data_IF_776697048102
#
_entry.id   IF_776697048102
#
_cell.length_a   1.000
_cell.length_b   1.000
_cell.length_c   1.000
_cell.angle_alpha   90.00
_cell.angle_beta   90.00
_cell.angle_gamma   90.00
#
_symmetry.space_group_name_H-M   'P 1'
#
loop_
_entity.id
_entity.type
_entity.pdbx_description
1 polymer ?
#
# COMPACT_ATOMS: atom_id res chain seq x y z
N UNK A 1 -36.40 6.31 -20.63
CA UNK A 1 -35.75 7.37 -19.35
C UNK A 1 -34.41 7.55 -19.89
N UNK A 2 -33.72 7.89 -20.71
CA UNK A 2 -31.86 7.85 -20.73
C UNK A 2 -31.82 8.89 -19.62
N UNK A 3 -30.78 8.32 -19.05
CA UNK A 3 -30.39 8.71 -17.87
C UNK A 3 -28.98 9.50 -18.50
N UNK A 4 -29.21 10.91 -18.56
CA UNK A 4 -28.41 11.91 -19.22
C UNK A 4 -27.09 11.39 -18.55
N UNK A 5 -26.10 10.59 -19.35
CA UNK A 5 -24.89 10.21 -19.47
C UNK A 5 -24.26 11.35 -18.24
N UNK A 6 -23.50 11.23 -17.36
CA UNK A 6 -22.88 12.32 -16.49
C UNK A 6 -21.32 12.48 -17.05
N UNK A 7 -20.87 13.13 -17.68
CA UNK A 7 -19.91 13.47 -18.77
C UNK A 7 -18.79 12.88 -17.31
N UNK A 8 -18.05 11.92 -17.51
CA UNK A 8 -16.74 11.51 -16.52
C UNK A 8 -15.59 13.09 -16.09
N UNK A 9 -15.58 13.00 -14.75
CA UNK A 9 -14.91 14.17 -14.16
C UNK A 9 -13.52 14.29 -14.56
N UNK A 10 -13.16 13.11 -14.93
CA UNK A 10 -11.32 13.23 -15.42
C UNK A 10 -11.33 12.43 -16.69
N UNK A 11 -10.41 12.66 -17.37
CA UNK A 11 -9.99 11.59 -18.81
C UNK A 11 -9.21 10.46 -17.78
N UNK A 12 -8.98 9.83 -18.77
CA UNK A 12 -8.29 8.40 -18.07
C UNK A 12 -6.93 8.63 -19.38
N UNK A 13 -5.55 8.32 -18.57
CA UNK A 13 -4.14 8.01 -19.59
C UNK A 13 -3.90 6.96 -19.12
N UNK A 14 -2.97 6.13 -19.42
CA UNK A 14 -1.86 4.54 -18.78
C UNK A 14 -0.61 5.37 -19.50
N UNK A 15 0.43 5.14 -18.83
CA UNK A 15 1.71 4.41 -18.75
C UNK A 15 1.82 3.25 -19.64
N UNK A 16 2.47 3.05 -20.87
CA UNK A 16 1.80 2.57 -21.75
C UNK A 16 2.35 0.87 -21.22
N UNK A 17 3.30 0.96 -20.60
CA UNK A 17 3.61 -0.18 -19.46
C UNK A 17 2.78 -0.93 -18.27
N UNK A 18 2.08 0.20 -17.99
CA UNK A 18 0.82 0.05 -17.44
C UNK A 18 -0.73 -0.91 -17.64
N UNK A 19 -0.91 -0.72 -19.29
CA UNK A 19 -1.41 -0.97 -20.31
C UNK A 19 -0.92 -2.84 -20.51
N UNK A 20 0.05 -2.60 -20.65
CA UNK A 20 0.97 -4.12 -20.52
C UNK A 20 0.54 -4.84 -19.43
N UNK A 21 0.85 -4.26 -18.15
CA UNK A 21 0.57 -5.09 -16.93
C UNK A 21 -1.05 -4.89 -16.76
N UNK A 22 -2.09 -4.42 -17.47
CA UNK A 22 -3.10 -4.72 -16.88
C UNK A 22 -4.17 -5.74 -18.07
N UNK A 23 -2.93 -6.03 -18.75
CA UNK A 23 -3.02 -7.22 -20.11
C UNK A 23 -3.26 -8.72 -19.27
N UNK A 24 -1.95 -8.35 -19.02
CA UNK A 24 -1.09 -9.70 -18.22
C UNK A 24 -1.99 -10.02 -17.17
N UNK A 25 -2.71 -9.20 -16.17
CA UNK A 25 -3.48 -9.44 -15.26
C UNK A 25 -4.19 -10.68 -15.26
N UNK A 26 -4.56 -11.48 -14.09
CA UNK A 26 -5.62 -12.37 -14.27
C UNK A 26 -7.34 -11.78 -14.75
N UNK A 27 -7.81 -12.26 -15.02
CA UNK A 27 -9.17 -11.77 -16.08
C UNK A 27 -10.11 -11.33 -14.60
N UNK A 28 -9.97 -11.95 -13.54
CA UNK A 28 -11.13 -11.22 -12.11
C UNK A 28 -10.34 -9.80 -12.08
N UNK A 29 -9.42 -9.53 -11.70
CA UNK A 29 -8.46 -8.57 -11.40
C UNK A 29 -8.07 -7.10 -12.75
N UNK A 30 -8.41 -7.84 -13.62
CA UNK A 30 -8.17 -6.71 -14.84
C UNK A 30 -9.95 -6.30 -14.73
N UNK A 31 -10.57 -6.99 -14.69
CA UNK A 31 -12.47 -6.81 -15.23
C UNK A 31 -12.24 -5.97 -13.60
N UNK A 32 -11.97 -5.91 -12.33
CA UNK A 32 -12.07 -4.97 -11.31
C UNK A 32 -11.36 -3.80 -11.10
N UNK A 33 -10.20 -3.46 -11.54
CA UNK A 33 -9.38 -2.65 -12.29
C UNK A 33 -10.25 -1.68 -13.49
N UNK A 34 -11.40 -1.99 -14.38
CA UNK A 34 -12.03 -1.78 -15.47
C UNK A 34 -12.53 -1.11 -14.90
N UNK A 35 -13.88 -1.71 -13.83
CA UNK A 35 -14.81 -1.26 -12.80
C UNK A 35 -14.34 -0.20 -11.88
N UNK A 36 -13.32 -0.42 -11.03
CA UNK A 36 -12.89 0.65 -10.13
C UNK A 36 -12.01 1.81 -11.04
N UNK A 37 -11.58 1.92 -12.13
CA UNK A 37 -10.99 3.00 -13.31
C UNK A 37 -12.49 3.98 -13.70
N UNK A 38 -13.25 3.15 -13.87
CA UNK A 38 -14.78 3.32 -13.92
C UNK A 38 -15.37 4.63 -13.03
N UNK A 39 -15.20 3.92 -11.88
CA UNK A 39 -15.35 4.72 -10.24
C UNK A 39 -14.53 5.68 -10.64
N UNK A 40 -13.38 5.78 -10.38
CA UNK A 40 -12.50 6.86 -10.50
C UNK A 40 -12.36 7.94 -11.53
N UNK A 41 -12.75 7.93 -12.94
CA UNK A 41 -12.99 8.79 -13.44
C UNK A 41 -14.05 9.36 -13.53
N UNK A 42 -15.23 8.82 -12.89
CA UNK A 42 -16.41 9.28 -11.92
C UNK A 42 -16.54 10.31 -11.27
N UNK A 43 -15.58 10.49 -10.33
CA UNK A 43 -14.89 11.10 -8.97
C UNK A 43 -15.73 10.51 -7.90
N UNK A 44 -16.23 9.34 -8.46
CA UNK A 44 -17.15 8.33 -7.34
C UNK A 44 -16.10 7.45 -5.91
N UNK A 45 -15.08 7.24 -6.83
CA UNK A 45 -14.03 6.53 -5.85
C UNK A 45 -12.81 7.29 -6.02
N UNK A 46 -11.79 6.80 -4.76
CA UNK A 46 -10.68 7.81 -5.07
C UNK A 46 -10.05 6.62 -3.97
N UNK A 47 -8.25 6.40 -4.70
CA UNK A 47 -7.36 5.64 -4.09
C UNK A 47 -6.77 6.55 -3.03
N UNK A 48 -6.13 6.12 -1.61
CA UNK A 48 -5.18 6.11 -0.60
C UNK A 48 -3.80 7.01 -1.20
N UNK A 49 -3.72 8.25 -0.83
CA UNK A 49 -2.50 8.95 -0.85
C UNK A 49 -1.62 8.47 -0.40
N UNK A 50 -0.02 8.34 -1.48
CA UNK A 50 1.03 7.91 -1.43
C UNK A 50 1.63 9.02 -0.75
N UNK A 51 2.84 8.69 0.06
CA UNK A 51 3.92 9.56 0.82
C UNK A 51 5.09 9.32 0.66
N UNK A 52 5.92 10.51 1.12
CA UNK A 52 7.47 10.44 0.54
C UNK A 52 7.39 9.97 -0.58
N UNK A 53 8.68 9.49 -0.90
CA UNK A 53 8.85 9.38 -2.26
C UNK A 53 7.78 9.67 -3.45
N UNK A 54 6.73 8.77 -3.01
CA UNK A 54 5.86 8.67 -3.58
C UNK A 54 4.76 9.71 -3.73
N UNK A 55 4.67 10.90 -2.93
CA UNK A 55 3.72 11.89 -3.10
C UNK A 55 3.38 12.24 -4.23
N UNK A 56 1.99 12.47 -4.20
CA UNK A 56 1.22 13.27 -5.15
C UNK A 56 0.29 11.87 -6.03
N UNK A 57 0.84 10.60 -6.10
CA UNK A 57 0.21 9.78 -6.75
C UNK A 57 -0.88 8.94 -5.17
N UNK A 58 -1.42 7.68 -5.87
CA UNK A 58 -2.53 7.74 -5.06
C UNK A 58 -2.28 5.63 -5.28
N UNK A 59 -2.95 5.14 -4.31
CA UNK A 59 -3.56 3.56 -4.33
C UNK A 59 -4.60 3.33 -4.58
N UNK A 60 -4.97 2.05 -5.02
CA UNK A 60 -6.03 1.36 -4.92
C UNK A 60 -6.08 0.13 -4.71
N UNK A 61 -6.84 -0.29 -3.93
CA UNK A 61 -6.75 -2.44 -3.48
C UNK A 61 -7.61 -2.54 -4.36
N UNK A 62 -7.57 -3.62 -5.76
CA UNK A 62 -7.94 -4.11 -6.65
C UNK A 62 -8.58 -5.47 -6.42
N UNK A 63 -8.17 -6.37 -5.25
CA UNK A 63 -9.25 -7.62 -4.68
C UNK A 63 -9.55 -7.41 -3.18
N UNK A 64 -10.06 -8.11 -2.26
CA UNK A 64 -10.78 -7.96 -1.12
C UNK A 64 -9.40 -8.73 -0.57
N UNK A 65 -8.21 -9.60 -1.16
CA UNK A 65 -6.89 -9.89 0.47
C UNK A 65 -6.35 -9.05 -0.24
N UNK A 66 -6.45 -7.65 -0.88
CA UNK A 66 -5.36 -6.92 -0.91
C UNK A 66 -3.86 -6.85 -1.73
N UNK A 67 -3.89 -8.00 -2.60
CA UNK A 67 -2.78 -8.75 -3.33
C UNK A 67 -2.61 -7.85 -4.41
N UNK A 68 -3.26 -7.11 -5.04
CA UNK A 68 -3.17 -6.49 -6.08
C UNK A 68 -3.53 -4.62 -6.08
N UNK A 69 -2.32 -3.97 -6.69
CA UNK A 69 -2.29 -2.89 -6.34
C UNK A 69 -2.57 -1.83 -7.80
N UNK A 70 -3.48 -0.91 -7.71
CA UNK A 70 -3.05 0.45 -8.92
C UNK A 70 -2.43 1.34 -8.39
N UNK A 71 -1.73 1.70 -9.07
CA UNK A 71 -0.70 3.27 -8.81
C UNK A 71 -1.39 4.11 -9.67
N UNK A 72 -1.82 5.35 -9.36
CA UNK A 72 -2.42 6.35 -10.11
C UNK A 72 -2.00 7.99 -9.96
N UNK A 73 -2.06 8.66 -10.72
CA UNK A 73 -1.27 10.15 -10.47
C UNK A 73 -2.54 10.86 -10.93
N UNK A 74 -3.51 12.17 -10.46
CA UNK A 74 -4.00 12.93 -11.12
C UNK A 74 -3.06 14.14 -11.66
N UNK A 75 -2.83 14.24 -13.11
CA UNK A 75 -2.36 15.31 -13.84
C UNK A 75 -2.89 16.62 -14.56
N UNK A 76 -2.63 17.45 -14.80
CA UNK A 76 -3.35 18.33 -16.22
C UNK A 76 -3.62 17.49 -17.57
N UNK A 77 -4.25 17.85 -17.83
CA UNK A 77 -4.78 17.04 -19.15
C UNK A 77 -3.98 17.70 -20.76
N UNK A 78 -3.51 17.16 -21.24
CA UNK A 78 -2.86 17.89 -23.02
C UNK A 78 -3.73 18.65 -23.17
N UNK A 79 -3.72 19.53 -23.78
CA UNK A 79 -4.25 20.90 -24.32
C UNK A 79 -5.71 20.44 -25.05
N UNK A 80 -5.13 19.68 -25.66
CA UNK A 80 -6.79 18.53 -27.17
C UNK A 80 -7.17 17.70 -26.40
N UNK A 81 -7.07 17.72 -24.89
CA UNK A 81 -8.08 17.16 -24.11
C UNK A 81 -9.86 17.79 -23.56
N UNK A 82 -10.64 17.00 -23.84
CA UNK A 82 -11.89 17.84 -23.45
C UNK A 82 -11.55 17.58 -21.89
N UNK A 83 -11.07 16.82 -21.04
CA UNK A 83 -10.84 17.49 -19.75
C UNK A 83 -9.80 17.99 -19.48
N UNK A 84 -10.58 19.15 -18.03
CA UNK A 84 -9.03 19.57 -17.59
C UNK A 84 -7.92 18.60 -16.70
N UNK A 85 -8.35 17.76 -16.18
CA UNK A 85 -7.03 16.68 -15.61
C UNK A 85 -7.56 15.53 -16.00
N UNK A 86 -6.92 14.23 -15.68
CA UNK A 86 -6.47 12.97 -16.12
C UNK A 86 -6.21 11.91 -14.94
N UNK A 87 -6.82 11.16 -14.95
CA UNK A 87 -6.25 9.82 -13.62
C UNK A 87 -5.32 9.61 -15.31
N UNK A 88 -3.88 9.45 -14.50
CA UNK A 88 -3.01 8.98 -15.49
C UNK A 88 -2.16 7.49 -14.48
N UNK A 89 -3.09 6.19 -15.02
CA UNK A 89 -2.71 5.39 -14.35
C UNK A 89 -0.74 4.40 -15.05
N UNK A 90 -0.05 4.72 -13.86
CA UNK A 90 1.24 4.45 -13.84
C UNK A 90 1.46 2.73 -13.80
N UNK A 91 1.02 2.17 -12.95
CA UNK A 91 1.10 0.72 -12.73
C UNK A 91 0.41 0.02 -12.27
N UNK A 92 -0.46 -0.85 -12.20
CA UNK A 92 -1.32 -2.53 -12.22
C UNK A 92 -0.65 -3.90 -11.35
N UNK A 93 -0.15 -3.89 -10.65
CA UNK A 93 0.52 -5.30 -10.45
C UNK A 93 0.91 -5.92 -8.87
N UNK A 94 0.85 -7.23 -8.67
CA UNK A 94 0.80 -7.73 -6.92
C UNK A 94 1.55 -6.53 -6.37
N UNK A 95 1.52 -6.90 -4.79
CA UNK A 95 1.78 -6.19 -3.98
C UNK A 95 3.40 -6.78 -3.60
N UNK A 96 3.37 -8.27 -3.99
CA UNK A 96 4.59 -8.99 -3.39
C UNK A 96 5.72 -8.64 -3.37
N UNK A 97 6.31 -8.60 -2.22
CA UNK A 97 7.30 -8.15 -1.92
C UNK A 97 8.06 -6.73 -2.50
N UNK A 98 6.65 -5.35 -2.18
CA UNK A 98 6.43 -4.40 -2.83
C UNK A 98 6.75 -4.07 -4.03
N UNK A 99 6.91 -4.99 -5.22
CA UNK A 99 7.03 -4.91 -6.42
C UNK A 99 6.40 -3.69 -7.57
N UNK A 100 4.95 -3.18 -7.22
CA UNK A 100 3.98 -2.55 -7.72
C UNK A 100 4.86 -0.69 -7.21
N UNK A 101 5.01 -1.19 -5.92
CA UNK A 101 5.68 0.50 -5.58
C UNK A 101 7.63 0.82 -6.34
N UNK A 102 7.95 -0.69 -6.53
CA UNK A 102 9.46 -0.42 -7.12
C UNK A 102 9.03 -0.24 -8.47
N UNK A 103 8.24 -0.71 -9.35
CA UNK A 103 7.88 -0.14 -10.46
C UNK A 103 7.37 0.95 -11.17
N UNK A 104 6.69 1.45 -10.40
CA UNK A 104 6.42 2.85 -10.45
C UNK A 104 7.35 3.91 -10.12
N UNK A 105 8.31 3.82 -8.87
CA UNK A 105 9.55 4.26 -8.86
C UNK A 105 10.33 4.41 -10.27
N UNK A 106 10.67 3.50 -10.69
CA UNK A 106 11.88 2.92 -12.25
C UNK A 106 10.92 3.45 -13.19
N UNK A 107 9.57 3.82 -13.41
CA UNK A 107 9.12 4.36 -14.12
C UNK A 107 9.06 5.68 -14.27
N UNK A 108 8.85 6.29 -12.83
CA UNK A 108 8.95 7.47 -12.92
C UNK A 108 10.43 8.04 -12.97
N UNK A 109 11.41 7.56 -13.04
CA UNK A 109 12.86 7.57 -13.24
C UNK A 109 13.69 7.89 -12.02
N UNK A 110 13.29 7.06 -10.51
CA UNK A 110 13.67 6.85 -9.13
C UNK A 110 15.22 6.17 -9.75
N UNK A 111 16.37 6.97 -8.98
CA UNK A 111 17.27 5.76 -8.88
C UNK A 111 17.40 5.02 -8.03
N UNK A 112 16.74 5.19 -7.11
CA UNK A 112 16.38 4.47 -5.94
C UNK A 112 14.92 3.74 -5.28
N UNK A 113 15.25 3.30 -4.73
CA UNK A 113 13.70 2.39 -4.41
C UNK A 113 13.42 3.39 -3.74
N UNK A 114 11.55 3.67 -4.07
CA UNK A 114 10.60 4.20 -3.58
C UNK A 114 10.84 4.06 -1.85
N UNK A 115 10.68 4.82 -0.78
CA UNK A 115 10.26 4.72 0.79
C UNK A 115 9.09 5.65 1.21
N UNK A 116 8.67 5.17 1.59
CA UNK A 116 7.31 5.71 2.22
C UNK A 116 7.89 6.89 3.75
N UNK A 117 7.28 7.44 4.09
CA UNK A 117 7.22 8.68 4.81
C UNK A 117 7.60 8.30 6.20
N UNK A 118 6.68 6.88 6.51
CA UNK A 118 7.09 6.06 7.84
C UNK A 118 8.69 5.88 7.77
N UNK A 119 9.23 5.31 6.35
CA UNK A 119 10.71 4.33 6.32
C UNK A 119 11.68 5.63 6.68
N UNK A 120 11.14 6.56 6.10
CA UNK A 120 12.39 8.06 5.91
C UNK A 120 12.06 8.36 7.58
N UNK A 121 11.17 8.06 8.21
CA UNK A 121 11.39 8.40 9.51
C UNK A 121 11.63 7.98 10.47
N UNK A 122 12.01 6.30 10.82
CA UNK A 122 12.65 5.44 10.90
C UNK A 122 14.21 5.63 10.89
N UNK A 123 14.44 6.14 9.78
CA UNK A 123 15.90 6.41 9.38
C UNK A 123 16.42 7.46 9.68
N UNK A 124 15.64 8.69 9.89
CA UNK A 124 16.26 10.15 10.45
C UNK A 124 15.96 9.36 12.13
N UNK A 125 15.18 8.77 12.68
CA UNK A 125 15.32 8.50 14.35
C UNK A 125 16.34 7.80 14.02
N UNK A 126 17.84 8.68 15.13
CA UNK A 126 18.80 8.48 15.23
C UNK A 126 18.91 6.93 16.38
N UNK A 127 19.76 6.22 15.92
CA UNK A 127 19.74 4.83 17.14
C UNK A 127 20.73 5.49 18.40
N UNK A 128 20.77 6.40 18.60
CA UNK A 128 21.45 6.90 19.72
C UNK A 128 20.09 7.35 21.13
N UNK A 129 19.29 6.86 21.15
CA UNK A 129 18.11 6.46 21.94
C UNK A 129 18.14 5.19 22.52
N UNK A 130 19.24 4.95 23.03
CA UNK A 130 19.47 3.43 23.50
C UNK A 130 20.46 3.48 24.59
N UNK A 131 20.61 4.07 25.33
CA UNK A 131 21.54 4.64 26.71
C UNK A 131 20.51 3.83 27.48
N UNK A 132 19.56 3.13 27.55
CA UNK A 132 19.05 2.51 29.40
C UNK A 132 20.48 2.28 29.92
N UNK A 133 20.83 3.08 30.79
CA UNK A 133 21.45 2.74 32.29
C UNK A 133 20.23 1.16 32.47
N UNK A 134 20.95 -0.01 33.03
CA UNK A 134 20.22 -0.94 34.15
C UNK A 134 20.46 -0.52 35.22
N UNK A 135 19.31 0.21 36.33
CA UNK A 135 19.24 0.70 37.42
C UNK A 135 19.79 -0.34 37.91
N UNK A 136 20.66 -0.54 39.02
CA UNK A 136 21.00 -1.82 40.16
C UNK A 136 20.28 -2.28 41.12
N UNK A 137 19.91 -3.18 40.69
CA UNK A 137 18.81 -3.52 41.81
C UNK A 137 19.86 -3.71 43.06
N UNK A 138 19.06 -3.79 44.17
CA UNK A 138 19.44 -4.25 45.66
C UNK A 138 19.47 -5.96 45.73
N UNK A 139 20.67 -6.66 45.97
CA UNK A 139 21.14 -7.60 45.84
C UNK A 139 20.36 -8.17 47.80
N UNK A 140 19.46 -9.20 47.05
CA UNK A 140 19.49 -10.14 48.33
C UNK A 140 19.78 -11.60 47.88
N UNK A 141 20.97 -12.48 48.91
CA UNK A 141 20.93 -13.59 48.28
C UNK A 141 20.27 -14.63 49.06
N UNK A 142 20.77 -16.10 49.50
CA UNK A 142 19.86 -17.36 48.41
C UNK A 142 19.26 -18.20 49.66
N UNK A 143 18.34 -18.65 49.41
CA UNK A 143 18.04 -19.98 50.43
C UNK A 143 16.88 -20.85 49.84
N UNK A 144 17.74 -22.14 48.74
CA UNK A 144 16.63 -23.28 48.76
C UNK A 144 17.37 -24.49 49.61
N UNK A 145 16.84 -25.57 49.47
CA UNK A 145 15.63 -25.86 48.80
C UNK A 145 14.85 -27.20 49.83
N UNK A 146 13.33 -27.20 49.57
CA UNK A 146 12.86 -28.49 49.02
C UNK A 146 11.14 -28.93 49.03
N UNK A 147 11.15 -29.86 47.90
CA UNK A 147 10.15 -30.34 47.09
C UNK A 147 10.34 -31.98 47.58
N UNK A 148 8.67 -31.95 47.87
CA UNK A 148 7.80 -32.92 46.96
C UNK A 148 6.30 -33.12 46.85
N UNK A 149 5.85 -33.37 45.44
CA UNK A 149 4.80 -34.42 44.99
C UNK A 149 3.78 -34.02 45.21
N UNK A 150 2.82 -34.23 44.78
CA UNK A 150 1.21 -34.66 44.50
C UNK A 150 1.03 -35.98 44.51
N UNK A 151 -0.26 -36.16 44.73
CA UNK A 151 -0.57 -37.67 43.95
C UNK A 151 -2.24 -36.73 43.04
N UNK A 152 -2.59 -37.51 42.16
CA UNK A 152 -4.02 -37.20 40.89
C UNK A 152 -4.31 -38.31 41.32
N UNK A 153 -5.63 -38.47 41.29
CA UNK A 153 -6.51 -39.47 41.15
C UNK A 153 -7.84 -38.84 40.90
N UNK A 154 -8.68 -38.52 40.07
CA UNK A 154 -9.31 -39.48 39.33
C UNK A 154 -11.12 -39.46 39.69
N UNK A 155 -12.09 -39.38 38.69
CA UNK A 155 -13.36 -39.44 38.16
C UNK A 155 -14.50 -39.86 39.28
N UNK A 156 -15.99 -39.72 38.71
CA UNK A 156 -16.81 -40.22 38.83
C UNK A 156 -17.94 -39.61 39.40
N UNK A 157 -18.77 -39.17 39.62
CA UNK A 157 -20.20 -39.40 38.53
C UNK A 157 -21.26 -38.25 38.33
#
# INVERSE_FOLDING_TARGET
MTRGQHQPAFGLSFDPRALTDLLQAPTDIRDLTLAYLQEVVNAERFGLRLTGDLEGYRKLFIDSRKDWRVVYGLRPAPETSTYRQEIHVVAVRPRAGNDVYDTVGRRLGMTSRPLSARTHAARSSSPQLTTRSPAPMPSAVPGLPHLPQAPSHHHAR
#
